data_IF_551132594369
#
_entry.id   IF_551132594369
#
_cell.length_a   1.000
_cell.length_b   1.000
_cell.length_c   1.000
_cell.angle_alpha   90.00
_cell.angle_beta   90.00
_cell.angle_gamma   90.00
#
_symmetry.space_group_name_H-M   'P 1'
#
loop_
_entity.id
_entity.type
_entity.pdbx_description
1 polymer ?
#
# COMPACT_ATOMS: atom_id res chain seq x y z
N UNK A 1 -11.08 14.44 6.47
CA UNK A 1 -12.37 14.05 6.73
C UNK A 1 -12.07 12.41 6.22
N UNK A 2 -12.70 11.46 6.87
CA UNK A 2 -13.03 10.32 5.90
C UNK A 2 -13.90 9.99 4.71
N UNK A 3 -13.35 8.50 4.22
CA UNK A 3 -14.38 8.60 3.57
C UNK A 3 -16.07 8.38 3.74
N UNK A 4 -16.50 7.98 5.10
CA UNK A 4 -17.82 8.13 5.58
C UNK A 4 -18.44 9.45 5.37
N UNK A 5 -17.68 10.51 6.26
CA UNK A 5 -17.69 11.81 6.32
C UNK A 5 -17.97 11.98 4.94
N UNK A 6 -17.11 11.89 3.75
CA UNK A 6 -17.32 12.66 2.30
C UNK A 6 -18.50 12.11 1.58
N UNK A 7 -18.71 10.47 1.99
CA UNK A 7 -20.49 10.03 1.40
C UNK A 7 -21.60 10.67 2.17
N UNK A 8 -21.29 11.17 3.29
CA UNK A 8 -22.39 12.09 4.19
C UNK A 8 -22.78 13.09 3.34
N UNK A 9 -21.69 14.02 3.27
CA UNK A 9 -21.40 15.56 2.66
C UNK A 9 -22.16 15.26 1.25
N UNK A 10 -21.77 14.29 0.32
CA UNK A 10 -22.60 14.20 -0.91
C UNK A 10 -23.92 14.08 -0.72
N UNK A 11 -24.28 13.02 0.19
CA UNK A 11 -25.51 12.70 0.32
C UNK A 11 -26.58 13.95 0.74
N UNK A 12 -26.13 14.67 1.71
CA UNK A 12 -26.55 15.97 1.82
C UNK A 12 -27.20 16.50 0.85
N UNK A 13 -26.07 17.13 -0.35
CA UNK A 13 -25.72 17.92 -1.30
C UNK A 13 -26.35 17.25 -2.77
N UNK A 14 -27.19 15.86 -2.66
CA UNK A 14 -27.98 15.30 -3.42
C UNK A 14 -26.32 15.72 -4.23
N UNK A 15 -24.98 15.35 -4.47
CA UNK A 15 -24.32 15.01 -5.89
C UNK A 15 -23.31 14.01 -6.16
N UNK A 16 -23.27 13.68 -7.03
CA UNK A 16 -22.52 12.09 -6.94
C UNK A 16 -21.26 12.20 -6.80
N UNK A 17 -21.09 11.19 -6.47
CA UNK A 17 -19.53 10.95 -5.63
C UNK A 17 -19.36 9.33 -7.41
N UNK A 18 -17.90 10.07 -7.16
CA UNK A 18 -17.35 9.38 -8.23
C UNK A 18 -15.90 9.08 -8.00
N UNK A 19 -15.64 7.48 -7.70
CA UNK A 19 -14.78 6.95 -7.07
C UNK A 19 -13.75 6.47 -8.21
N UNK A 20 -12.78 6.09 -8.69
CA UNK A 20 -11.92 5.45 -9.61
C UNK A 20 -10.63 4.07 -8.29
N UNK A 21 -10.89 3.43 -9.37
CA UNK A 21 -10.13 2.10 -8.27
C UNK A 21 -10.10 0.47 -9.62
N UNK A 22 -8.37 -0.08 -9.58
CA UNK A 22 -8.59 -1.11 -10.02
C UNK A 22 -9.52 -2.67 -9.79
N UNK A 23 -9.81 -2.08 -8.24
CA UNK A 23 -10.33 -3.20 -7.19
C UNK A 23 -12.21 -3.19 -6.93
N UNK A 24 -12.24 -2.83 -7.94
CA UNK A 24 -13.93 -2.73 -8.10
C UNK A 24 -14.72 -3.77 -7.14
N UNK A 25 -14.66 -4.75 -6.34
CA UNK A 25 -15.37 -5.68 -5.54
C UNK A 25 -15.12 -5.10 -4.18
N UNK A 26 -13.67 -4.78 -4.22
CA UNK A 26 -13.20 -4.70 -2.41
C UNK A 26 -13.76 -2.97 -2.45
N UNK A 27 -13.53 -1.98 -3.25
CA UNK A 27 -14.14 -0.86 -3.46
C UNK A 27 -15.92 -0.70 -2.81
N UNK A 28 -16.80 -1.93 -3.57
CA UNK A 28 -17.93 -1.73 -3.36
C UNK A 28 -18.31 -2.23 -2.50
N UNK A 29 -17.84 -3.16 -1.50
CA UNK A 29 -17.58 -3.82 -0.27
C UNK A 29 -17.73 -3.09 0.48
N UNK A 30 -16.48 -2.55 0.49
CA UNK A 30 -15.64 -1.25 1.25
C UNK A 30 -17.40 0.15 1.83
N UNK A 31 -17.25 0.97 0.96
CA UNK A 31 -18.32 1.42 0.32
C UNK A 31 -19.69 1.02 1.22
N UNK A 32 -20.48 0.50 1.10
CA UNK A 32 -21.42 -0.25 1.26
C UNK A 32 -21.29 -0.63 3.17
N UNK A 33 -20.40 -0.71 3.60
CA UNK A 33 -20.18 -1.28 4.87
C UNK A 33 -20.06 0.00 5.46
N UNK A 34 -19.87 0.97 5.06
CA UNK A 34 -19.82 2.60 5.83
C UNK A 34 -21.52 3.18 5.88
N UNK A 35 -21.39 3.50 7.63
CA UNK A 35 -22.30 3.58 7.80
C UNK A 35 -23.50 5.47 7.06
N UNK A 36 -22.50 6.41 6.67
CA UNK A 36 -23.37 7.12 5.66
C UNK A 36 -24.08 6.56 4.64
N UNK A 37 -23.10 5.63 3.97
CA UNK A 37 -23.86 4.92 3.02
C UNK A 37 -24.98 4.23 3.02
N UNK A 38 -24.83 3.54 4.05
CA UNK A 38 -26.51 3.07 5.02
C UNK A 38 -27.64 3.77 4.64
N UNK A 39 -27.30 4.63 5.60
CA UNK A 39 -28.18 5.68 5.77
C UNK A 39 -29.12 6.40 4.56
N UNK A 40 -28.04 6.99 3.53
CA UNK A 40 -28.11 7.92 2.48
C UNK A 40 -28.77 6.55 1.38
N UNK A 41 -28.07 5.75 1.26
CA UNK A 41 -28.67 4.72 0.01
C UNK A 41 -29.11 3.56 0.36
N UNK A 42 -29.36 3.18 1.19
CA UNK A 42 -29.91 1.72 1.78
C UNK A 42 -28.66 0.49 1.86
N UNK A 43 -29.86 -0.53 0.69
CA UNK A 43 -28.88 -1.57 0.02
C UNK A 43 -28.84 -1.72 -1.37
N UNK A 44 -29.11 -0.51 -1.32
CA UNK A 44 -28.14 -0.36 -2.88
C UNK A 44 -27.08 -0.25 -3.41
N UNK A 45 -26.59 -1.02 -4.41
CA UNK A 45 -25.05 -1.38 -4.83
C UNK A 45 -24.66 -0.66 -5.69
N UNK A 46 -23.48 0.69 -5.82
CA UNK A 46 -22.83 1.31 -5.89
C UNK A 46 -22.88 1.37 -7.48
N UNK A 47 -23.20 2.01 -8.17
CA UNK A 47 -22.75 1.98 -9.73
C UNK A 47 -21.44 1.55 -9.95
N UNK A 48 -21.13 0.62 -10.72
CA UNK A 48 -19.59 -0.44 -10.99
C UNK A 48 -19.87 0.69 -12.89
N UNK A 49 -18.61 1.05 -13.13
CA UNK A 49 -18.60 1.59 -14.64
C UNK A 49 -17.25 0.92 -15.23
N UNK A 50 -17.05 0.04 -16.12
CA UNK A 50 -16.02 -0.01 -16.62
C UNK A 50 -16.15 0.33 -18.16
N UNK A 51 -15.72 0.48 -19.76
CA UNK A 51 -15.62 0.72 -20.59
C UNK A 51 -16.66 -0.43 -21.50
N UNK A 52 -17.16 -1.45 -21.23
CA UNK A 52 -18.28 -2.22 -21.73
C UNK A 52 -19.45 -2.66 -20.83
N UNK A 53 -19.70 -2.20 -19.39
CA UNK A 53 -20.45 -2.68 -18.65
C UNK A 53 -20.64 -1.98 -17.65
N UNK A 54 -21.84 -1.79 -16.91
CA UNK A 54 -22.72 -0.86 -15.63
C UNK A 54 -23.30 -1.78 -14.87
N UNK A 55 -22.97 -2.40 -13.90
CA UNK A 55 -23.55 -3.17 -12.80
C UNK A 55 -23.52 -2.13 -11.22
N UNK A 56 -24.97 -2.51 -10.98
CA UNK A 56 -25.70 -1.51 -9.39
C UNK A 56 -26.01 -0.68 -9.78
N UNK A 57 -27.54 -0.22 -9.23
CA UNK A 57 -27.86 0.72 -9.20
C UNK A 57 -28.24 1.74 -8.25
N UNK A 58 -26.95 2.12 -7.78
CA UNK A 58 -27.22 3.98 -7.37
C UNK A 58 -26.17 4.32 -7.88
N UNK A 59 -26.94 5.43 -8.94
CA UNK A 59 -26.11 6.16 -9.63
C UNK A 59 -25.50 7.66 -8.96
N UNK A 60 -25.66 7.81 -7.56
CA UNK A 60 -25.04 8.38 -6.98
C UNK A 60 -23.92 7.97 -6.40
N UNK A 61 -23.30 7.28 -6.07
CA UNK A 61 -22.04 6.79 -5.94
C UNK A 61 -21.37 5.73 -7.11
N UNK A 62 -20.73 6.38 -7.49
CA UNK A 62 -20.08 5.42 -9.01
C UNK A 62 -18.68 4.88 -8.70
N UNK A 63 -18.12 4.06 -9.01
CA UNK A 63 -17.01 3.27 -9.06
C UNK A 63 -16.62 2.86 -10.35
N UNK A 64 -15.66 3.85 -11.15
CA UNK A 64 -14.98 3.84 -12.36
C UNK A 64 -13.71 3.19 -11.87
N UNK A 65 -13.66 2.10 -13.38
CA UNK A 65 -12.36 1.05 -13.60
C UNK A 65 -11.10 1.94 -13.93
N UNK A 66 -10.67 1.35 -13.36
CA UNK A 66 -8.82 2.35 -13.71
C UNK A 66 -8.24 1.45 -14.25
N UNK A 67 -7.05 1.30 -14.81
CA UNK A 67 -6.14 0.68 -15.22
C UNK A 67 -4.73 1.93 -15.27
N UNK A 68 -3.88 1.80 -14.06
CA UNK A 68 -2.82 2.31 -13.94
C UNK A 68 -3.29 4.12 -13.60
N UNK A 69 -2.18 4.88 -13.22
CA UNK A 69 -2.29 5.97 -13.47
C UNK A 69 -3.79 6.52 -12.61
N UNK A 70 -4.05 5.76 -11.52
CA UNK A 70 -5.54 6.26 -10.85
C UNK A 70 -5.15 7.56 -10.29
N UNK A 71 -3.82 7.45 -9.97
CA UNK A 71 -3.82 9.02 -8.80
C UNK A 71 -3.46 10.03 -9.47
N UNK A 72 -3.67 10.10 -10.71
CA UNK A 72 -3.67 11.03 -11.71
C UNK A 72 -5.02 11.92 -12.16
N UNK A 73 -5.99 11.02 -11.82
CA UNK A 73 -7.68 11.14 -12.10
C UNK A 73 -8.36 12.51 -10.95
N UNK A 74 -8.04 12.14 -10.11
CA UNK A 74 -8.79 13.77 -8.91
C UNK A 74 -7.80 15.09 -9.47
N UNK A 75 -8.41 15.73 -9.49
CA UNK A 75 -10.03 16.21 -8.75
C UNK A 75 -11.00 15.76 -10.46
N UNK A 76 -10.08 16.18 -11.63
CA UNK A 76 -11.13 16.20 -12.41
C UNK A 76 -12.07 15.08 -13.36
N UNK A 77 -11.55 14.12 -13.03
CA UNK A 77 -12.31 12.77 -13.74
C UNK A 77 -13.14 12.30 -12.47
N UNK A 78 -12.31 12.18 -11.20
CA UNK A 78 -13.38 11.58 -10.24
C UNK A 78 -12.83 12.11 -8.79
N UNK A 79 -13.81 12.23 -7.86
CA UNK A 79 -13.60 12.84 -6.44
C UNK A 79 -12.52 12.01 -5.53
N UNK A 80 -12.24 10.80 -5.25
CA UNK A 80 -11.57 9.88 -4.65
C UNK A 80 -11.06 8.74 -5.42
N UNK A 81 -10.13 8.38 -5.03
CA UNK A 81 -9.66 7.03 -5.75
C UNK A 81 -9.28 5.84 -4.48
N UNK A 82 -9.52 4.78 -4.43
CA UNK A 82 -9.06 3.51 -3.95
C UNK A 82 -7.75 2.67 -4.48
N UNK A 83 -6.46 2.90 -4.28
CA UNK A 83 -5.43 2.06 -4.89
C UNK A 83 -4.65 1.73 -3.80
N UNK A 84 -3.75 0.51 -4.01
CA UNK A 84 -2.54 0.83 -3.43
C UNK A 84 -1.00 1.32 -3.42
N UNK A 85 -1.15 1.82 -1.64
CA UNK A 85 0.58 2.37 -1.65
C UNK A 85 1.02 1.64 -1.13
N UNK A 86 2.48 1.74 -1.16
CA UNK A 86 3.55 1.28 0.02
C UNK A 86 4.38 2.83 0.54
N UNK A 87 4.67 3.39 -0.23
CA UNK A 87 5.68 4.63 0.66
C UNK A 87 4.82 5.87 0.24
N UNK A 88 3.43 6.08 -0.15
CA UNK A 88 2.32 7.25 -0.38
C UNK A 88 3.22 8.27 -1.31
N UNK A 89 4.64 8.63 -2.09
CA UNK A 89 5.38 8.89 -2.89
C UNK A 89 4.77 9.62 -4.40
N UNK A 90 4.06 8.59 -4.80
CA UNK A 90 2.97 9.19 -5.82
C UNK A 90 1.89 9.49 -5.28
N UNK A 91 1.26 9.51 -4.53
CA UNK A 91 0.21 10.21 -3.81
C UNK A 91 0.57 11.78 -3.54
N UNK A 92 1.81 12.19 -3.15
CA UNK A 92 2.13 12.94 -2.45
C UNK A 92 2.22 14.19 -3.58
N UNK A 93 3.08 13.58 -4.79
CA UNK A 93 3.38 14.38 -6.23
C UNK A 93 2.21 14.58 -6.42
N UNK A 94 0.92 13.60 -6.48
CA UNK A 94 -0.24 14.20 -7.12
C UNK A 94 -1.45 15.38 -6.01
N UNK A 95 -0.55 15.32 -5.24
CA UNK A 95 -1.13 15.92 -4.00
C UNK A 95 -2.48 15.41 -3.19
N UNK A 96 -2.40 14.13 -3.33
CA UNK A 96 -3.34 13.82 -2.88
C UNK A 96 -3.03 13.29 -0.97
N UNK A 97 -4.29 12.89 -0.39
CA UNK A 97 -4.07 12.18 0.88
C UNK A 97 -5.07 11.40 0.91
N UNK A 98 -4.30 10.15 2.19
CA UNK A 98 -5.26 9.38 2.34
C UNK A 98 -6.05 9.39 3.43
N UNK A 99 -7.33 9.56 3.17
CA UNK A 99 -8.06 9.59 3.81
C UNK A 99 -8.87 8.02 4.93
N UNK A 100 -8.95 6.76 4.37
CA UNK A 100 -9.18 5.80 5.04
C UNK A 100 -8.49 4.77 4.35
N UNK A 101 -8.19 3.57 4.84
CA UNK A 101 -7.15 2.55 4.75
C UNK A 101 -8.48 1.07 5.05
N UNK A 102 -8.32 0.62 3.69
CA UNK A 102 -9.33 -0.37 3.39
C UNK A 102 -8.84 -1.57 4.18
N UNK A 103 -7.75 -1.84 3.47
CA UNK A 103 -7.01 -3.03 4.45
C UNK A 103 -5.20 -3.38 4.21
N UNK A 104 -4.75 -3.93 4.48
CA UNK A 104 -3.15 -3.99 4.37
C UNK A 104 -2.64 -5.65 4.19
N UNK A 105 -2.16 -5.35 3.21
CA UNK A 105 -1.22 -6.68 2.26
C UNK A 105 -0.15 -6.67 2.38
N UNK A 106 0.35 -8.40 2.57
CA UNK A 106 1.76 -8.05 2.53
C UNK A 106 2.68 -9.39 1.09
N UNK A 107 3.47 -9.34 0.61
CA UNK A 107 4.11 -9.92 -0.43
C UNK A 107 4.09 -11.49 0.42
N UNK A 108 3.99 -12.56 0.09
CA UNK A 108 4.55 -13.77 0.57
C UNK A 108 4.63 -14.43 -0.67
N UNK A 109 5.85 -15.27 -0.55
CA UNK A 109 6.24 -16.41 -1.36
C UNK A 109 5.62 -17.52 -1.09
N UNK A 110 5.05 -17.94 -2.51
CA UNK A 110 4.47 -19.44 -2.26
C UNK A 110 4.74 -20.05 -2.71
N UNK A 111 5.17 -21.59 -2.96
CA UNK A 111 5.88 -22.71 -2.99
C UNK A 111 4.81 -23.93 -3.49
N UNK A 112 5.17 -24.67 -4.15
CA UNK A 112 4.48 -25.76 -4.46
C UNK A 112 4.78 -27.31 -3.26
N UNK A 113 4.00 -27.23 -2.55
CA UNK A 113 4.68 -29.08 -1.50
C UNK A 113 5.06 -29.67 -1.96
N UNK A 114 4.60 -30.72 -3.61
CA UNK A 114 5.37 -31.24 -4.07
C UNK A 114 6.86 -30.93 -4.23
N UNK A 115 7.31 -29.53 -4.45
CA UNK A 115 8.72 -28.91 -5.07
C UNK A 115 9.54 -28.88 -3.65
N UNK A 116 8.71 -28.99 -2.70
CA UNK A 116 9.62 -29.24 -1.24
C UNK A 116 10.04 -30.23 -0.81
N UNK A 117 9.50 -31.45 -1.45
CA UNK A 117 10.31 -32.60 -1.41
C UNK A 117 10.76 -33.10 -2.28
N UNK A 118 11.24 -32.84 -3.41
CA UNK A 118 12.78 -32.69 -4.34
C UNK A 118 14.02 -32.57 -3.62
N UNK A 119 14.90 -32.83 -3.26
CA UNK A 119 16.40 -32.31 -2.33
C UNK A 119 16.60 -31.09 -2.88
N UNK A 120 16.56 -30.96 -4.60
CA UNK A 120 16.89 -30.47 -5.84
C UNK A 120 16.62 -29.34 -5.56
N UNK A 121 15.39 -29.02 -5.90
CA UNK A 121 14.63 -28.16 -6.09
C UNK A 121 14.34 -27.42 -4.52
N UNK A 122 14.28 -28.32 -3.61
CA UNK A 122 14.16 -27.52 -2.13
C UNK A 122 15.39 -26.50 -1.84
N UNK A 123 16.69 -27.11 -1.88
CA UNK A 123 18.07 -26.38 -2.33
C UNK A 123 17.74 -24.76 -3.14
N UNK A 124 17.32 -25.01 -3.82
CA UNK A 124 16.85 -24.01 -4.77
C UNK A 124 16.41 -23.09 -3.98
N UNK A 125 15.24 -23.48 -3.74
CA UNK A 125 13.86 -22.62 -3.03
C UNK A 125 14.36 -21.83 -1.78
N UNK A 126 15.15 -22.59 -0.92
CA UNK A 126 15.86 -22.44 -0.16
C UNK A 126 17.06 -20.88 -0.10
N UNK A 127 17.95 -21.06 -1.38
CA UNK A 127 18.89 -20.79 -1.75
C UNK A 127 17.65 -19.00 -2.10
N UNK A 128 16.51 -18.96 -2.62
CA UNK A 128 16.34 -18.07 -2.91
C UNK A 128 15.51 -16.88 -1.55
N UNK A 129 14.49 -18.20 -0.74
CA UNK A 129 14.77 -17.54 0.36
C UNK A 129 15.43 -16.87 1.04
N UNK A 130 16.41 -17.64 1.36
CA UNK A 130 17.84 -16.76 2.03
C UNK A 130 18.27 -15.33 2.06
N UNK A 131 18.43 -15.36 0.42
CA UNK A 131 18.88 -13.66 -0.26
C UNK A 131 17.59 -12.91 -0.27
N UNK A 132 15.90 -13.42 -0.64
CA UNK A 132 14.99 -12.88 -0.08
C UNK A 132 15.13 -11.87 1.54
N UNK A 133 15.06 -13.08 2.15
CA UNK A 133 15.46 -12.52 3.13
C UNK A 133 16.78 -11.52 3.78
N UNK A 134 17.93 -11.91 3.00
CA UNK A 134 19.03 -10.94 3.35
C UNK A 134 18.68 -9.54 2.59
N UNK A 135 17.79 -9.46 1.84
CA UNK A 135 17.63 -7.95 1.08
C UNK A 135 16.63 -7.37 1.64
N UNK A 136 15.51 -7.89 2.24
CA UNK A 136 14.52 -7.30 3.54
C UNK A 136 14.79 -6.85 4.68
N UNK A 137 15.80 -7.75 5.41
CA UNK A 137 16.48 -7.41 6.49
C UNK A 137 17.82 -6.54 6.13
N UNK A 138 18.16 -6.02 5.20
CA UNK A 138 19.63 -5.38 4.83
C UNK A 138 19.03 -4.11 4.52
N UNK A 139 17.66 -3.95 4.55
CA UNK A 139 16.94 -2.54 4.72
C UNK A 139 16.76 -1.92 5.76
N UNK A 140 17.31 -2.80 6.94
CA UNK A 140 16.71 -2.48 8.28
C UNK A 140 18.32 -2.39 9.02
N UNK A 141 19.21 -1.83 8.42
CA UNK A 141 20.69 -1.99 8.45
C UNK A 141 21.18 0.01 8.04
N UNK A 142 22.15 0.16 8.85
CA UNK A 142 22.94 1.23 7.91
C UNK A 142 24.48 0.25 7.93
N UNK A 143 25.42 0.81 7.24
CA UNK A 143 26.70 0.45 6.67
C UNK A 143 26.97 1.99 7.26
N UNK A 144 27.82 2.15 8.39
CA UNK A 144 28.38 3.33 8.99
C UNK A 144 30.14 3.17 8.28
N UNK A 145 30.57 3.87 7.82
CA UNK A 145 32.04 4.28 7.88
C UNK A 145 32.67 5.39 8.43
N UNK A 146 33.86 5.23 9.51
CA UNK A 146 34.06 6.36 9.82
C UNK A 146 35.55 6.47 9.78
N UNK A 147 36.55 7.85 9.71
CA UNK A 147 37.78 8.08 10.29
C UNK A 147 37.89 8.83 11.15
N UNK A 148 38.54 8.25 12.57
CA UNK A 148 38.79 8.93 13.38
C UNK A 148 40.14 8.83 13.49
N UNK A 149 40.86 9.61 14.41
CA UNK A 149 41.97 9.56 15.20
C UNK A 149 42.11 8.46 16.25
N UNK A 150 43.57 7.35 16.28
CA UNK A 150 43.63 6.60 17.10
C UNK A 150 43.15 7.08 18.53
N UNK A 151 43.94 8.23 19.25
CA UNK A 151 42.97 8.29 20.41
C UNK A 151 41.83 8.43 20.66
N UNK A 152 41.22 8.77 19.88
CA UNK A 152 39.56 9.15 19.78
C UNK A 152 38.62 7.68 19.57
N UNK A 153 39.63 6.55 19.58
CA UNK A 153 38.66 5.13 18.68
C UNK A 153 38.15 4.25 19.89
N UNK A 154 38.86 4.55 21.40
CA UNK A 154 38.16 3.64 22.31
C UNK A 154 36.70 4.72 22.73
N UNK A 155 37.00 5.93 22.83
CA UNK A 155 35.50 6.63 23.18
C UNK A 155 34.40 6.43 21.94
N UNK A 156 34.37 6.19 20.78
CA UNK A 156 33.81 6.27 19.88
C UNK A 156 33.24 5.32 19.85
N UNK A 157 34.03 4.13 19.96
CA UNK A 157 33.48 2.63 20.39
C UNK A 157 32.54 2.40 21.87
N UNK A 158 32.57 3.48 22.39
CA UNK A 158 31.69 3.45 23.97
C UNK A 158 30.58 4.22 23.42
N UNK A 159 30.54 5.19 22.69
CA UNK A 159 29.48 5.57 22.64
C UNK A 159 28.41 5.25 21.01
N UNK A 160 28.52 4.70 20.18
CA UNK A 160 28.58 3.55 19.28
C UNK A 160 27.51 2.68 19.98
N UNK A 161 25.78 3.12 20.05
CA UNK A 161 24.85 1.77 20.07
C UNK A 161 25.12 0.65 19.12
N UNK A 162 25.00 -0.66 19.16
CA UNK A 162 24.95 -1.56 18.83
C UNK A 162 26.44 -2.55 17.82
N UNK A 163 27.18 -1.58 17.93
CA UNK A 163 28.81 -2.49 17.34
C UNK A 163 29.18 -2.84 18.44
N UNK A 164 29.10 -4.03 17.65
CA UNK A 164 29.32 -5.38 18.51
C UNK A 164 30.88 -6.16 18.24
N UNK A 165 31.05 -5.89 16.91
CA UNK A 165 32.55 -5.93 15.83
C UNK A 165 32.70 -5.35 15.36
N UNK A 166 33.40 -3.86 15.21
CA UNK A 166 33.84 -2.79 14.13
C UNK A 166 34.97 -3.40 13.45
N UNK A 167 35.00 -3.69 11.82
CA UNK A 167 36.01 -3.97 11.43
C UNK A 167 36.76 -2.69 11.61
N UNK A 168 38.41 -2.82 11.97
CA UNK A 168 39.23 -1.65 12.23
C UNK A 168 40.31 -1.88 10.97
N UNK A 169 40.22 -0.74 10.42
CA UNK A 169 41.77 -0.46 9.50
C UNK A 169 42.49 0.51 9.21
N UNK A 170 44.06 0.56 9.68
CA UNK A 170 44.82 1.67 10.10
C UNK A 170 44.83 2.51 8.32
N UNK A 171 44.61 3.87 8.26
CA UNK A 171 44.86 4.22 6.91
C UNK A 171 46.24 4.64 6.54
#
# INVERSE_FOLDING_TARGET
KNLDAMIADYGKKKKTLRLSSEYLTTASKFIKGLKSYQKYYGKKDPLIVTPWMRLGNNKDVQIHLSFGATEAKPPEDVDAIMDVTETGTTLKQNKLKIVDEVLTSTAHLIVNKKSLKDPKKREKIFDIITLMRGAVNGRKYLHIYLNVEEKNLKKLLTQMPSLKRPTISPL
#
